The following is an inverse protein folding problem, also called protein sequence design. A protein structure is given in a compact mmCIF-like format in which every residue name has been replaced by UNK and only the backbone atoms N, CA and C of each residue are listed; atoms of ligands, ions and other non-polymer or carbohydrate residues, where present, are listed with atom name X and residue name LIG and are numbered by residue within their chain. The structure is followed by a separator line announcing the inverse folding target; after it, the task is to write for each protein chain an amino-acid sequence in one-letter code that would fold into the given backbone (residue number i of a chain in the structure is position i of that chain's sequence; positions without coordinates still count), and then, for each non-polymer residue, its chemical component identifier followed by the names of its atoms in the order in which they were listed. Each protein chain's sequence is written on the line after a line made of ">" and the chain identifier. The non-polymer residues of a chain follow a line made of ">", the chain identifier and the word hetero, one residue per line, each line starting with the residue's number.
data_IF_893482858417
#
_entry.id   IF_893482858417
#
_cell.length_a   1.000
_cell.length_b   1.000
_cell.length_c   1.000
_cell.angle_alpha   90.00
_cell.angle_beta   90.00
_cell.angle_gamma   90.00
#
_symmetry.space_group_name_H-M   'P 1'
#
loop_
_entity.id
_entity.type
_entity.pdbx_description
1 polymer ?
#
# COMPACT_ATOMS: atom_id res chain seq x y z
N UNK A 1 12.00 100.59 -18.16
CA UNK A 1 12.42 99.19 -18.22
C UNK A 1 11.04 99.12 -16.73
N UNK A 2 9.75 98.55 -16.81
CA UNK A 2 8.83 97.94 -16.00
C UNK A 2 9.60 96.47 -15.33
N UNK A 3 9.94 95.81 -14.20
CA UNK A 3 9.33 95.33 -13.71
C UNK A 3 8.39 94.55 -13.22
N UNK A 4 7.61 93.68 -14.06
CA UNK A 4 6.57 93.25 -13.78
C UNK A 4 6.51 91.86 -13.13
N UNK A 5 5.66 92.22 -11.63
CA UNK A 5 6.26 91.05 -10.92
C UNK A 5 4.20 90.04 -10.87
N UNK A 6 5.01 88.78 -11.79
CA UNK A 6 3.36 87.61 -11.25
C UNK A 6 3.98 87.32 -9.94
N UNK A 7 2.68 86.46 -9.74
CA UNK A 7 2.44 85.88 -8.43
C UNK A 7 3.44 84.68 -8.22
N UNK A 8 3.46 84.25 -6.81
CA UNK A 8 4.34 82.84 -6.42
C UNK A 8 3.76 82.24 -7.24
N UNK A 9 4.52 81.12 -8.07
CA UNK A 9 4.17 80.42 -8.81
C UNK A 9 3.77 80.59 -9.98
N UNK A 10 3.84 81.74 -10.66
CA UNK A 10 3.57 81.74 -12.22
C UNK A 10 4.21 82.09 -13.03
N UNK A 11 4.07 81.81 -13.96
CA UNK A 11 4.92 82.28 -14.86
C UNK A 11 4.99 83.34 -15.91
N UNK A 12 5.59 84.66 -16.51
CA UNK A 12 5.51 85.43 -17.18
C UNK A 12 5.36 85.33 -17.88
N UNK A 13 4.43 85.55 -19.25
CA UNK A 13 4.72 85.72 -20.56
C UNK A 13 4.61 87.00 -20.91
N UNK A 14 5.64 87.56 -21.70
CA UNK A 14 5.56 89.08 -22.41
C UNK A 14 4.59 89.01 -23.42
N UNK A 15 3.71 89.99 -23.80
CA UNK A 15 3.04 90.12 -25.16
C UNK A 15 3.40 91.79 -25.56
N UNK A 16 3.20 91.96 -26.27
CA UNK A 16 3.51 92.80 -27.68
C UNK A 16 2.50 93.95 -26.99
N UNK A 17 2.85 95.32 -25.64
CA UNK A 17 2.49 95.78 -25.41
C UNK A 17 1.62 95.34 -23.82
N UNK A 18 1.87 94.13 -23.37
CA UNK A 18 1.70 93.90 -21.98
C UNK A 18 2.10 92.46 -21.63
N UNK A 19 1.42 91.68 -20.79
CA UNK A 19 1.92 90.58 -20.26
C UNK A 19 1.11 89.74 -19.35
N UNK A 20 1.05 88.80 -19.33
CA UNK A 20 0.32 87.56 -18.83
C UNK A 20 0.83 87.34 -18.06
N UNK A 21 0.14 86.60 -16.39
CA UNK A 21 0.94 85.71 -15.53
C UNK A 21 -0.07 84.55 -15.56
N UNK A 22 0.45 83.08 -16.12
CA UNK A 22 0.10 82.00 -15.93
C UNK A 22 0.93 81.27 -14.73
N UNK A 23 -0.52 80.21 -14.26
CA UNK A 23 -0.03 79.14 -13.44
C UNK A 23 0.94 78.01 -14.09
N UNK A 24 2.44 77.63 -13.61
CA UNK A 24 3.16 76.85 -13.81
C UNK A 24 2.27 75.57 -14.30
N UNK A 25 2.67 74.59 -15.18
CA UNK A 25 1.80 73.13 -15.92
C UNK A 25 1.98 72.46 -14.29
N UNK A 26 0.69 72.38 -14.10
CA UNK A 26 -0.04 71.34 -13.52
C UNK A 26 -0.66 72.09 -12.12
N UNK A 27 -0.76 73.28 -12.32
CA UNK A 27 -1.10 74.58 -11.29
C UNK A 27 -2.79 74.75 -11.88
N UNK A 28 -3.70 75.42 -11.29
CA UNK A 28 -4.73 76.20 -11.59
C UNK A 28 -4.89 77.33 -10.45
N UNK A 29 -5.21 78.89 -11.14
CA UNK A 29 -4.85 79.82 -10.29
C UNK A 29 -6.26 79.74 -9.56
N UNK A 30 -6.05 80.04 -8.13
CA UNK A 30 -7.32 79.87 -7.27
C UNK A 30 -7.64 81.43 -7.04
N UNK A 31 -8.81 82.38 -7.56
CA UNK A 31 -9.17 83.77 -7.63
C UNK A 31 -9.21 84.19 -6.04
N UNK A 32 -9.55 83.35 -5.57
CA UNK A 32 -10.49 83.88 -3.83
C UNK A 32 -8.84 83.34 -3.14
N UNK A 33 -8.10 82.83 -3.11
CA UNK A 33 -6.88 82.59 -2.96
C UNK A 33 -5.55 83.74 -3.41
N UNK A 34 -5.82 83.95 -4.14
CA UNK A 34 -5.05 84.72 -5.65
C UNK A 34 -3.58 83.97 -5.47
N UNK A 35 -3.55 82.64 -5.46
CA UNK A 35 -2.30 81.73 -5.57
C UNK A 35 -2.33 80.43 -6.41
N UNK A 36 -1.46 80.27 -7.24
CA UNK A 36 -1.41 78.73 -7.85
C UNK A 36 -1.59 77.71 -6.95
N UNK A 37 -2.76 76.96 -7.29
CA UNK A 37 -3.32 75.81 -6.43
C UNK A 37 -2.96 74.70 -7.45
N UNK A 38 -2.70 73.75 -6.87
CA UNK A 38 -2.04 71.91 -7.17
C UNK A 38 -3.16 71.70 -8.03
N UNK A 39 -3.36 70.76 -9.14
CA UNK A 39 -4.39 70.39 -9.95
C UNK A 39 -4.29 69.22 -9.43
N UNK A 40 -5.43 68.70 -8.73
CA UNK A 40 -5.52 67.27 -8.73
C UNK A 40 -6.28 66.48 -9.36
N UNK A 41 -4.83 65.74 -10.64
CA UNK A 41 -5.88 64.80 -11.68
C UNK A 41 -6.18 63.64 -11.28
N UNK A 42 -6.01 63.11 -10.34
CA UNK A 42 -6.64 61.94 -10.10
C UNK A 42 -8.05 61.88 -9.65
N UNK A 43 -8.34 63.46 -9.37
CA UNK A 43 -10.37 63.60 -9.18
C UNK A 43 -10.78 64.16 -10.48
N UNK A 44 -9.73 64.55 -11.17
CA UNK A 44 -10.67 65.00 -12.66
C UNK A 44 -11.38 63.28 -13.66
N UNK A 45 -10.80 62.83 -13.39
CA UNK A 45 -10.58 61.64 -14.42
C UNK A 45 -9.74 60.47 -13.91
N UNK A 46 -9.68 59.35 -12.97
CA UNK A 46 -8.80 58.62 -12.16
C UNK A 46 -8.85 57.70 -12.99
N UNK A 47 -9.91 56.46 -13.72
CA UNK A 47 -9.83 55.60 -14.37
C UNK A 47 -9.16 55.87 -15.61
N UNK A 48 -9.26 56.90 -16.27
CA UNK A 48 -8.67 57.36 -17.39
C UNK A 48 -6.76 57.85 -17.71
N UNK A 49 -6.49 58.00 -16.27
CA UNK A 49 -5.23 58.55 -15.95
C UNK A 49 -4.51 57.40 -15.75
N UNK A 50 -4.52 56.45 -14.84
CA UNK A 50 -4.26 55.30 -14.49
C UNK A 50 -4.77 54.35 -14.59
N UNK A 51 -3.86 52.89 -15.04
CA UNK A 51 -4.79 51.47 -14.79
C UNK A 51 -5.14 51.38 -13.12
N UNK A 52 -4.83 51.49 -12.19
CA UNK A 52 -5.20 50.94 -11.16
C UNK A 52 -5.26 52.32 -10.34
N UNK A 53 -3.97 52.43 -9.03
CA UNK A 53 -3.85 53.49 -8.79
C UNK A 53 -3.37 54.87 -8.89
N UNK A 54 -3.44 56.06 -8.49
CA UNK A 54 -3.23 57.19 -9.09
C UNK A 54 -2.82 58.17 -7.59
N UNK A 55 -1.49 58.86 -7.61
CA UNK A 55 -1.30 59.47 -6.73
C UNK A 55 -0.91 60.92 -7.16
N UNK A 56 -1.49 62.02 -6.92
CA UNK A 56 -1.68 63.01 -6.81
C UNK A 56 -0.32 63.54 -5.94
N UNK A 57 0.59 64.63 -6.80
CA UNK A 57 2.05 65.16 -6.67
C UNK A 57 1.95 66.35 -6.74
N UNK A 58 3.15 67.01 -6.17
CA UNK A 58 3.06 68.59 -6.63
C UNK A 58 3.48 69.28 -7.64
N UNK A 59 2.48 69.17 -8.68
CA UNK A 59 2.84 69.89 -10.54
C UNK A 59 2.44 68.76 -11.30
N UNK A 60 1.73 67.26 -10.75
CA UNK A 60 2.03 66.15 -11.46
C UNK A 60 1.17 65.28 -10.63
N UNK A 61 1.10 63.83 -11.58
CA UNK A 61 0.50 62.71 -10.54
C UNK A 61 1.65 61.62 -10.77
N UNK A 62 1.51 60.64 -10.00
CA UNK A 62 2.23 59.30 -10.24
C UNK A 62 1.43 58.38 -10.29
N UNK A 63 1.74 57.27 -11.14
CA UNK A 63 0.79 55.98 -11.11
C UNK A 63 0.94 55.06 -9.94
N UNK A 64 1.17 54.22 -9.76
CA UNK A 64 1.02 52.77 -9.38
C UNK A 64 0.60 51.84 -9.28
N UNK A 65 1.09 50.35 -9.44
CA UNK A 65 0.21 49.32 -9.22
C UNK A 65 0.16 48.45 -8.12
N UNK A 66 -0.87 47.94 -8.15
CA UNK A 66 -1.01 47.23 -6.89
C UNK A 66 -0.17 45.39 -6.67
N UNK A 67 0.05 45.27 -5.69
CA UNK A 67 0.33 44.11 -6.03
C UNK A 67 0.35 42.96 -6.91
N UNK A 68 1.53 41.94 -7.55
CA UNK A 68 1.07 40.92 -8.50
C UNK A 68 1.43 42.19 -10.11
N UNK A 69 1.94 42.94 -10.00
CA UNK A 69 2.19 44.12 -10.69
C UNK A 69 2.58 44.90 -10.67
N UNK A 70 3.49 44.82 -12.63
CA UNK A 70 4.41 46.28 -12.31
C UNK A 70 3.87 47.01 -13.66
N UNK A 71 4.78 48.37 -13.26
CA UNK A 71 4.49 49.55 -14.08
C UNK A 71 5.14 49.26 -15.79
N UNK A 72 4.23 49.89 -16.40
CA UNK A 72 4.31 49.58 -17.61
C UNK A 72 5.67 50.87 -18.34
N UNK A 73 6.45 50.50 -19.12
CA UNK A 73 7.47 51.63 -19.98
C UNK A 73 6.25 53.12 -20.17
N UNK A 74 4.95 53.08 -20.12
CA UNK A 74 4.37 54.19 -20.45
C UNK A 74 4.01 55.01 -19.24
N UNK A 75 4.46 54.29 -18.32
CA UNK A 75 4.22 55.25 -16.48
C UNK A 75 2.45 55.11 -15.90
N UNK A 76 1.64 54.21 -16.83
CA UNK A 76 0.44 54.39 -17.14
C UNK A 76 -0.29 53.10 -16.46
N UNK A 77 0.06 52.19 -17.47
CA UNK A 77 -0.38 50.72 -17.56
C UNK A 77 0.39 49.81 -16.34
N UNK A 78 -0.64 48.73 -16.18
CA UNK A 78 0.01 48.35 -15.51
C UNK A 78 -0.10 46.16 -15.72
N UNK A 79 1.12 45.96 -15.91
CA UNK A 79 1.22 44.48 -15.91
C UNK A 79 1.53 44.12 -15.49
N UNK A 80 0.87 42.26 -15.46
CA UNK A 80 1.07 41.33 -15.00
C UNK A 80 2.54 40.67 -14.69
N UNK A 81 2.74 40.85 -13.55
CA UNK A 81 4.13 39.98 -12.69
C UNK A 81 3.96 38.90 -13.17
N UNK A 82 4.73 38.02 -13.84
CA UNK A 82 4.55 36.74 -13.49
C UNK A 82 5.69 36.22 -12.69
N UNK A 83 4.99 35.74 -11.59
CA UNK A 83 5.73 35.39 -10.34
C UNK A 83 6.46 33.93 -10.73
N UNK A 84 5.83 33.40 -11.23
CA UNK A 84 6.49 31.98 -12.08
C UNK A 84 7.81 31.67 -12.63
N UNK A 85 8.63 32.79 -12.92
CA UNK A 85 9.67 32.84 -13.25
C UNK A 85 11.15 32.68 -11.98
N UNK A 86 10.39 33.25 -10.79
CA UNK A 86 11.31 33.05 -9.53
C UNK A 86 11.20 31.47 -9.39
N UNK A 87 10.63 30.43 -9.81
CA UNK A 87 10.07 29.42 -9.33
C UNK A 87 9.84 28.73 -8.30
N UNK A 88 8.48 29.87 -7.56
CA UNK A 88 8.34 29.98 -6.07
C UNK A 88 7.44 28.53 -5.30
N UNK A 89 6.97 27.91 -6.39
CA UNK A 89 6.53 26.65 -6.12
C UNK A 89 7.78 25.26 -6.28
N UNK A 90 7.21 24.11 -5.11
CA UNK A 90 8.15 23.37 -5.66
C UNK A 90 7.95 22.53 -6.51
N UNK A 91 6.49 22.18 -6.99
CA UNK A 91 6.81 21.47 -8.48
C UNK A 91 6.02 22.50 -9.66
N UNK A 92 4.39 22.83 -9.73
CA UNK A 92 3.97 23.05 -11.14
C UNK A 92 3.88 24.76 -10.61
N UNK A 93 4.15 25.86 -11.29
CA UNK A 93 3.57 27.17 -11.17
C UNK A 93 2.68 27.85 -12.17
N UNK A 94 1.18 27.99 -11.95
CA UNK A 94 0.46 28.61 -13.33
C UNK A 94 0.46 30.47 -12.63
N UNK A 95 1.15 31.10 -13.76
CA UNK A 95 0.76 32.37 -13.65
C UNK A 95 -0.47 32.77 -13.51
N UNK A 96 -1.60 33.56 -12.78
CA UNK A 96 -2.83 33.94 -13.13
C UNK A 96 -2.87 35.22 -12.97
N UNK A 97 -3.36 35.81 -13.72
CA UNK A 97 -3.87 37.45 -13.68
C UNK A 97 -3.67 38.56 -11.64
N UNK A 98 -2.89 38.91 -11.53
CA UNK A 98 -2.53 39.50 -10.49
C UNK A 98 -1.65 38.50 -9.68
N UNK A 99 -1.53 37.45 -9.30
CA UNK A 99 -0.92 36.59 -8.78
C UNK A 99 -0.75 34.96 -8.85
N UNK A 100 0.00 33.73 -8.10
CA UNK A 100 0.33 32.83 -9.33
C UNK A 100 -0.69 31.40 -8.27
N UNK A 101 -0.54 30.61 -8.50
CA UNK A 101 -1.22 28.89 -8.25
C UNK A 101 0.20 28.01 -8.22
N UNK A 102 -0.01 27.23 -6.79
CA UNK A 102 0.65 26.54 -7.14
C UNK A 102 -0.02 24.87 -7.14
N UNK A 103 0.66 23.85 -8.32
CA UNK A 103 -0.15 22.56 -8.06
C UNK A 103 1.19 21.81 -7.82
N UNK A 104 0.40 20.12 -7.41
CA UNK A 104 1.38 19.31 -7.25
C UNK A 104 0.98 17.90 -8.26
N UNK A 105 2.32 17.37 -8.55
CA UNK A 105 1.63 16.55 -9.04
C UNK A 105 1.06 15.28 -8.86
N UNK A 106 0.85 14.15 -9.36
CA UNK A 106 -0.12 13.15 -9.17
C UNK A 106 0.91 12.40 -7.91
N UNK A 107 -0.03 11.57 -7.13
CA UNK A 107 1.10 11.44 -5.70
C UNK A 107 1.23 12.57 -4.61
N UNK A 108 1.19 13.50 -4.68
CA UNK A 108 1.45 14.77 -3.96
C UNK A 108 0.28 15.12 -3.59
N UNK A 109 0.37 16.02 -2.12
CA UNK A 109 -0.29 16.75 -1.79
C UNK A 109 0.14 18.40 -1.82
N UNK A 110 -0.49 19.28 -1.33
CA UNK A 110 -0.23 20.93 -1.23
C UNK A 110 -0.23 21.25 0.09
N UNK A 111 0.66 21.76 0.47
CA UNK A 111 0.62 21.92 2.42
C UNK A 111 -0.16 23.39 2.23
N UNK A 112 -0.67 23.53 3.78
CA UNK A 112 -1.03 25.15 4.01
C UNK A 112 -0.53 25.93 3.59
N UNK A 113 0.89 25.92 3.45
CA UNK A 113 1.67 26.78 2.71
C UNK A 113 1.46 27.53 1.36
N UNK A 114 0.80 26.58 0.93
CA UNK A 114 0.40 26.40 -1.09
C UNK A 114 1.45 26.91 -1.73
N UNK A 115 2.84 26.32 -1.27
CA UNK A 115 3.80 26.44 -2.31
C UNK A 115 4.61 24.84 -1.87
N UNK A 116 4.32 24.15 -1.09
CA UNK A 116 5.29 22.74 -0.63
C UNK A 116 4.36 21.65 -1.21
N UNK A 117 5.02 20.42 -2.26
CA UNK A 117 4.07 19.11 -2.31
C UNK A 117 4.99 18.58 -1.32
N UNK A 118 4.00 18.04 -0.81
CA UNK A 118 4.31 16.65 -0.14
C UNK A 118 3.47 15.19 -0.28
N UNK A 119 4.74 14.07 -0.51
CA UNK A 119 4.33 12.86 -1.18
C UNK A 119 3.36 12.23 0.06
N UNK A 120 2.16 11.89 -0.77
CA UNK A 120 1.08 11.21 -0.33
C UNK A 120 1.53 9.77 0.00
N UNK A 121 1.87 9.35 1.12
CA UNK A 121 1.49 8.37 2.43
C UNK A 121 0.76 7.47 1.51
N UNK A 122 0.73 6.51 1.02
CA UNK A 122 -0.23 5.79 0.56
C UNK A 122 -0.70 4.56 1.31
N UNK A 123 0.06 4.10 2.01
CA UNK A 123 0.75 2.98 2.85
C UNK A 123 -0.07 3.60 4.56
N UNK A 124 0.06 4.59 4.82
CA UNK A 124 -0.06 5.20 6.08
C UNK A 124 -1.93 5.75 5.50
N UNK A 125 -2.21 6.10 4.77
CA UNK A 125 -3.63 6.52 4.33
C UNK A 125 -4.90 5.35 4.26
N UNK A 126 -4.47 4.39 4.53
CA UNK A 126 -5.45 3.09 4.89
C UNK A 126 -6.68 3.05 3.93
N UNK A 127 -6.22 3.30 2.78
CA UNK A 127 -7.28 3.41 1.18
C UNK A 127 -7.05 1.78 0.85
N UNK A 128 -7.84 1.18 1.95
CA UNK A 128 -8.44 -0.35 1.12
C UNK A 128 -6.73 -1.09 1.04
N UNK A 129 -7.08 -2.50 1.00
CA UNK A 129 -6.14 -3.38 0.42
C UNK A 129 -5.14 -3.19 -0.34
N UNK A 130 -4.25 -1.90 -0.63
CA UNK A 130 -3.35 -1.83 -1.50
C UNK A 130 -2.24 -2.81 -1.67
N UNK A 131 -1.64 -3.59 -1.23
CA UNK A 131 -1.41 -4.33 -0.73
C UNK A 131 -1.55 -6.02 -0.69
N UNK A 132 -1.37 -6.74 -0.82
CA UNK A 132 -1.53 -8.22 -0.65
C UNK A 132 -0.62 -8.92 0.64
N UNK A 133 0.64 -7.77 0.66
CA UNK A 133 1.86 -8.29 1.70
C UNK A 133 2.07 -7.42 2.55
N UNK A 134 3.09 -6.39 1.75
CA UNK A 134 3.72 -5.14 2.47
C UNK A 134 3.89 -3.93 1.40
N UNK A 135 2.70 -2.70 1.78
CA UNK A 135 3.00 -1.79 1.68
C UNK A 135 4.42 -0.56 1.61
N UNK A 136 5.05 -0.17 0.66
CA UNK A 136 6.31 0.62 1.24
C UNK A 136 6.25 1.74 0.05
N UNK A 137 6.03 3.31 0.93
CA UNK A 137 5.58 4.08 0.78
C UNK A 137 7.38 4.60 -0.23
N UNK A 138 6.93 5.12 -1.20
CA UNK A 138 8.05 5.74 -2.74
C UNK A 138 7.44 7.21 -2.80
N UNK A 139 9.02 7.92 -3.00
CA UNK A 139 8.99 9.31 -3.46
C UNK A 139 7.35 9.58 -5.14
N UNK A 140 6.28 10.03 -4.88
CA UNK A 140 5.21 10.05 -5.71
C UNK A 140 4.70 8.61 -6.10
N UNK A 141 5.02 7.65 -5.17
CA UNK A 141 4.06 6.51 -4.91
C UNK A 141 4.08 5.65 -4.15
N UNK A 142 3.31 4.57 -4.62
CA UNK A 142 4.34 3.23 -3.30
C UNK A 142 4.48 1.82 -4.26
N UNK A 143 5.48 1.06 -3.53
CA UNK A 143 5.18 -0.15 -3.87
C UNK A 143 5.16 -1.06 -3.39
N UNK A 144 4.34 -1.96 -3.68
CA UNK A 144 3.81 -3.53 -2.82
C UNK A 144 5.20 -4.48 -2.67
N UNK A 145 5.64 -5.58 -1.56
CA UNK A 145 6.89 -5.90 -1.64
C UNK A 145 5.98 -7.52 -1.26
N UNK A 146 6.76 -8.17 -1.80
CA UNK A 146 6.70 -9.76 -1.53
C UNK A 146 7.39 -10.43 -0.35
N UNK A 147 7.19 -11.12 0.56
CA UNK A 147 8.30 -12.21 1.29
C UNK A 147 9.75 -12.45 0.29
N UNK A 148 11.07 -11.72 0.90
CA UNK A 148 12.08 -11.99 0.36
C UNK A 148 11.95 -13.74 -0.63
N UNK A 149 11.62 -14.63 0.20
CA UNK A 149 11.62 -16.09 -0.59
C UNK A 149 10.56 -16.75 -0.41
N UNK A 150 9.86 -17.74 -1.59
CA UNK A 150 8.90 -18.27 -1.70
C UNK A 150 7.82 -17.54 -2.42
N UNK A 151 7.50 -16.54 -3.19
CA UNK A 151 6.93 -15.85 -3.63
C UNK A 151 7.16 -14.40 -4.84
N UNK A 152 6.63 -14.88 -5.40
CA UNK A 152 6.74 -13.98 -6.71
C UNK A 152 5.47 -12.98 -7.15
N UNK A 153 5.71 -11.35 -7.00
CA UNK A 153 4.52 -10.58 -7.35
C UNK A 153 3.89 -11.14 -8.75
N UNK A 154 2.66 -10.98 -8.58
CA UNK A 154 1.84 -11.30 -9.90
C UNK A 154 1.82 -10.01 -10.47
N UNK A 155 1.21 -10.56 -12.38
CA UNK A 155 1.40 -9.11 -12.93
C UNK A 155 0.75 -7.58 -12.72
N UNK A 156 -0.47 -7.65 -11.69
CA UNK A 156 -0.85 -6.62 -11.19
C UNK A 156 -0.05 -5.84 -9.89
N UNK A 157 1.59 -6.28 -10.10
CA UNK A 157 1.84 -5.43 -8.89
C UNK A 157 2.35 -5.62 -7.58
N UNK A 158 0.69 -5.86 -6.95
CA UNK A 158 -0.08 -5.72 -5.74
C UNK A 158 -0.34 -6.86 -4.80
N UNK A 159 -0.10 -8.55 -5.71
CA UNK A 159 -0.90 -9.06 -4.92
C UNK A 159 0.64 -10.70 -4.98
N UNK A 160 0.84 -11.34 -4.01
CA UNK A 160 1.98 -12.28 -3.74
C UNK A 160 1.14 -13.91 -4.33
N UNK A 161 2.11 -13.93 -5.02
CA UNK A 161 1.70 -15.88 -5.41
C UNK A 161 2.85 -16.57 -4.56
N UNK A 162 2.35 -17.69 -4.16
CA UNK A 162 3.37 -19.05 -3.83
C UNK A 162 3.79 -19.18 -5.31
N UNK A 163 5.67 -19.12 -4.93
CA UNK A 163 6.35 -20.05 -5.50
C UNK A 163 6.39 -21.43 -5.46
N UNK A 164 5.47 -22.53 -6.64
CA UNK A 164 5.64 -24.20 -6.11
C UNK A 164 6.90 -24.80 -6.99
N UNK A 165 7.81 -24.39 -5.37
CA UNK A 165 9.38 -24.54 -5.97
C UNK A 165 9.69 -26.27 -6.38
N UNK A 166 8.64 -27.28 -5.88
CA UNK A 166 8.08 -28.81 -6.31
C UNK A 166 8.25 -28.63 -8.19
N UNK A 167 7.18 -28.11 -8.66
CA UNK A 167 7.21 -28.15 -9.92
C UNK A 167 8.09 -27.20 -11.05
N UNK A 168 8.80 -25.91 -10.25
CA UNK A 168 9.44 -25.54 -10.71
C UNK A 168 10.90 -25.50 -10.93
N UNK A 169 11.08 -27.00 -9.80
CA UNK A 169 12.61 -27.73 -10.12
C UNK A 169 13.43 -27.28 -9.05
N UNK A 170 13.07 -26.17 -8.29
CA UNK A 170 13.87 -25.02 -7.22
C UNK A 170 14.50 -25.73 -6.32
N UNK A 171 13.71 -26.94 -5.58
CA UNK A 171 13.66 -27.00 -4.69
C UNK A 171 15.50 -27.93 -4.49
N UNK A 172 15.56 -27.88 -3.32
CA UNK A 172 16.73 -29.17 -2.73
C UNK A 172 16.74 -29.93 -2.22
N UNK A 173 15.55 -30.67 -2.52
CA UNK A 173 15.22 -32.45 -2.01
C UNK A 173 16.39 -33.57 -2.66
N UNK A 174 16.25 -34.23 -1.70
CA UNK A 174 17.29 -35.35 -2.41
C UNK A 174 16.59 -36.67 -3.58
N UNK A 175 16.98 -37.22 -4.12
CA UNK A 175 16.22 -38.32 -4.95
C UNK A 175 15.74 -39.06 -4.36
N UNK A 176 15.82 -39.64 -3.13
CA UNK A 176 15.14 -40.51 -2.08
C UNK A 176 14.24 -40.14 -1.21
N UNK A 177 13.59 -37.72 -1.42
CA UNK A 177 12.58 -37.41 -0.66
C UNK A 177 11.72 -37.33 -2.12
N UNK A 178 10.64 -37.13 -1.10
CA UNK A 178 9.25 -36.45 -2.01
C UNK A 178 9.41 -34.57 -1.24
N UNK A 179 9.01 -33.91 -2.67
CA UNK A 179 9.20 -32.78 -2.53
C UNK A 179 7.49 -32.13 -2.42
N UNK A 180 7.33 -31.57 -1.21
CA UNK A 180 5.92 -30.81 -0.85
C UNK A 180 6.14 -29.43 -1.19
N UNK A 181 4.83 -29.05 -1.98
CA UNK A 181 5.26 -27.37 -2.16
C UNK A 181 4.06 -26.74 -0.51
N UNK A 182 4.77 -25.42 -0.18
CA UNK A 182 4.12 -25.12 1.46
C UNK A 182 3.92 -23.89 0.65
N UNK A 183 2.86 -23.29 1.26
CA UNK A 183 2.67 -21.67 0.93
C UNK A 183 4.17 -20.92 1.88
N UNK A 184 4.63 -20.58 1.19
CA UNK A 184 6.03 -19.80 0.97
C UNK A 184 7.39 -20.67 1.34
N UNK A 185 7.22 -21.77 1.38
CA UNK A 185 8.49 -22.63 1.35
C UNK A 185 8.16 -23.82 0.51
N UNK A 186 8.92 -24.82 0.85
CA UNK A 186 9.35 -26.32 0.52
C UNK A 186 9.76 -27.26 1.47
N UNK A 187 8.96 -28.87 1.53
CA UNK A 187 9.95 -29.71 2.05
C UNK A 187 9.95 -30.67 1.29
N UNK A 188 10.94 -31.22 1.99
CA UNK A 188 11.47 -32.47 1.71
C UNK A 188 11.58 -33.57 2.49
N UNK A 189 10.62 -34.53 1.84
CA UNK A 189 10.14 -35.79 3.26
C UNK A 189 10.48 -36.82 2.48
N UNK A 190 11.37 -37.80 3.33
CA UNK A 190 11.89 -39.12 3.39
C UNK A 190 10.40 -40.09 3.99
N UNK A 191 10.02 -40.79 3.38
CA UNK A 191 9.22 -41.88 3.79
C UNK A 191 9.70 -43.48 3.59
N UNK A 192 10.42 -43.68 5.51
CA UNK A 192 11.21 -44.67 5.36
C UNK A 192 10.55 -45.81 6.15
N UNK A 193 9.79 -47.35 5.42
CA UNK A 193 9.48 -47.96 5.75
C UNK A 193 10.40 -48.81 7.61
N UNK A 194 9.81 -48.92 8.54
CA UNK A 194 10.21 -49.71 9.91
C UNK A 194 10.43 -50.47 9.57
N UNK A 195 11.44 -51.41 10.42
CA UNK A 195 12.08 -52.38 10.28
C UNK A 195 11.00 -53.32 10.70
N UNK A 196 11.16 -54.85 9.50
CA UNK A 196 10.26 -55.74 9.33
C UNK A 196 8.92 -54.95 8.43
N UNK A 197 9.01 -53.98 7.68
CA UNK A 197 7.91 -53.15 6.45
C UNK A 197 9.03 -54.02 5.41
N UNK A 198 8.33 -53.76 4.07
CA UNK A 198 8.38 -53.84 3.03
C UNK A 198 7.92 -52.49 1.90
N UNK A 199 9.05 -51.27 1.34
CA UNK A 199 8.45 -50.64 0.77
C UNK A 199 7.25 -50.94 -0.50
N UNK A 200 6.03 -50.71 -0.60
CA UNK A 200 5.28 -51.18 -1.65
C UNK A 200 5.35 -50.36 -2.55
N UNK A 201 4.96 -49.07 -2.00
CA UNK A 201 4.93 -47.06 -2.81
C UNK A 201 5.57 -46.35 -2.16
N UNK A 202 5.66 -45.34 -2.80
CA UNK A 202 6.03 -44.21 -2.67
C UNK A 202 5.94 -43.72 -0.51
N UNK A 203 4.73 -44.03 -0.13
CA UNK A 203 3.53 -43.56 0.95
C UNK A 203 3.35 -44.70 1.45
N UNK A 204 3.20 -46.10 1.21
CA UNK A 204 2.99 -47.16 2.18
C UNK A 204 4.22 -48.68 2.10
N UNK A 205 3.95 -48.82 3.12
CA UNK A 205 4.58 -50.13 3.47
C UNK A 205 3.65 -51.17 3.63
N UNK A 206 4.41 -52.44 3.97
CA UNK A 206 3.42 -53.24 3.87
C UNK A 206 3.82 -54.09 5.22
N UNK A 207 3.74 -55.00 6.28
CA UNK A 207 4.40 -55.88 7.17
C UNK A 207 4.76 -57.29 6.15
N UNK A 208 6.09 -57.43 6.51
CA UNK A 208 6.51 -58.39 5.71
C UNK A 208 6.06 -59.93 6.65
N UNK A 209 5.91 -60.79 6.18
CA UNK A 209 5.63 -61.85 6.77
C UNK A 209 6.01 -62.22 8.28
N UNK A 210 5.37 -62.56 9.62
CA UNK A 210 6.00 -62.93 10.69
C UNK A 210 5.94 -63.55 10.89
N UNK A 211 7.44 -64.12 12.19
CA UNK A 211 7.51 -65.64 12.19
C UNK A 211 6.49 -65.85 13.10
N UNK A 212 6.11 -67.03 13.24
CA UNK A 212 4.88 -68.15 13.85
C UNK A 212 4.70 -67.86 15.14
N UNK A 213 6.00 -67.19 15.82
CA UNK A 213 6.33 -67.06 17.29
C UNK A 213 6.36 -65.74 17.81
N UNK A 214 5.75 -64.49 16.83
CA UNK A 214 6.62 -63.23 17.02
C UNK A 214 4.69 -62.77 17.16
N UNK A 215 4.89 -62.45 18.35
CA UNK A 215 3.24 -62.00 18.70
C UNK A 215 3.30 -60.55 19.04
N UNK A 216 4.40 -59.86 18.89
CA UNK A 216 4.76 -58.37 18.72
C UNK A 216 4.43 -57.91 17.09
N UNK A 217 5.12 -58.95 16.31
CA UNK A 217 4.66 -58.46 14.91
C UNK A 217 3.34 -58.52 14.41
N UNK A 218 3.08 -59.93 14.93
CA UNK A 218 1.18 -60.37 14.83
C UNK A 218 0.39 -58.98 15.27
N UNK A 219 0.57 -58.58 16.17
CA UNK A 219 -0.12 -57.05 16.53
C UNK A 219 -0.03 -55.69 16.14
N UNK A 220 1.07 -55.54 15.20
CA UNK A 220 2.00 -55.02 14.35
C UNK A 220 0.75 -54.55 13.52
N UNK A 221 0.51 -52.79 13.01
CA UNK A 221 -0.32 -53.07 12.02
C UNK A 221 -0.16 -53.73 10.57
N UNK A 222 -0.76 -54.26 9.61
CA UNK A 222 -0.17 -54.66 8.35
C UNK A 222 -0.29 -53.03 7.16
N UNK A 223 -0.48 -52.27 7.63
CA UNK A 223 -0.06 -51.63 6.55
C UNK A 223 0.23 -49.79 7.29
N UNK A 224 1.13 -49.59 6.84
CA UNK A 224 1.55 -47.89 7.09
C UNK A 224 1.22 -47.10 6.20
N UNK A 225 0.52 -46.49 6.51
CA UNK A 225 0.35 -45.32 4.82
C UNK A 225 0.84 -44.07 5.58
N UNK A 226 1.71 -43.14 4.39
CA UNK A 226 1.83 -41.99 4.71
C UNK A 226 0.82 -40.97 4.37
N UNK A 227 0.82 -39.69 5.20
CA UNK A 227 -0.02 -38.73 4.39
C UNK A 227 0.29 -37.44 4.89
N UNK A 228 0.11 -36.52 3.69
CA UNK A 228 0.92 -35.21 4.39
C UNK A 228 -0.50 -33.89 3.92
N UNK A 229 -0.60 -33.27 5.24
CA UNK A 229 -1.75 -32.18 5.27
C UNK A 229 -1.44 -31.19 5.40
N UNK A 230 -1.46 -30.07 4.76
CA UNK A 230 -1.00 -28.59 5.01
C UNK A 230 -2.27 -27.51 5.41
N UNK A 231 -2.13 -26.77 6.19
CA UNK A 231 -2.89 -25.87 6.78
C UNK A 231 -2.32 -24.51 7.22
N UNK A 232 -3.34 -23.74 7.69
CA UNK A 232 -2.77 -22.20 7.84
C UNK A 232 -2.80 -21.65 9.55
N UNK A 233 -2.21 -20.86 10.09
CA UNK A 233 -2.05 -20.75 11.37
C UNK A 233 -4.09 -20.50 11.48
N UNK A 234 -3.86 -20.27 12.73
CA UNK A 234 -5.77 -19.44 13.22
C UNK A 234 -7.05 -20.31 12.03
N UNK A 235 -7.13 -21.50 11.61
CA UNK A 235 -7.93 -22.20 11.24
C UNK A 235 -8.68 -22.63 11.84
N UNK A 236 -9.81 -22.02 11.53
CA UNK A 236 -11.12 -21.94 12.68
C UNK A 236 -11.83 -23.33 13.19
N UNK A 237 -11.70 -23.65 14.69
CA UNK A 237 -11.85 -25.06 15.11
C UNK A 237 -13.45 -24.76 15.57
N UNK A 238 -14.05 -26.38 15.82
CA UNK A 238 -12.97 -27.57 15.33
C UNK A 238 -13.47 -28.00 13.52
N UNK A 239 -12.21 -28.01 13.23
CA UNK A 239 -11.79 -28.61 12.09
C UNK A 239 -11.96 -29.80 11.05
N UNK A 240 -12.60 -30.60 10.81
CA UNK A 240 -12.07 -31.72 10.23
C UNK A 240 -11.35 -31.98 9.36
N UNK A 241 -10.17 -32.53 9.70
CA UNK A 241 -8.85 -32.22 9.17
C UNK A 241 -8.31 -33.60 8.21
N UNK A 242 -8.72 -34.71 8.68
CA UNK A 242 -8.45 -36.15 7.65
C UNK A 242 -9.72 -37.15 7.67
N UNK A 243 -10.10 -37.92 7.22
CA UNK A 243 -11.05 -38.46 7.20
C UNK A 243 -10.57 -39.92 6.80
N UNK A 244 -10.66 -41.31 6.70
CA UNK A 244 -10.30 -42.42 6.65
C UNK A 244 -11.42 -43.67 6.82
N UNK A 245 -11.11 -44.84 6.03
CA UNK A 245 -12.25 -45.77 5.85
C UNK A 245 -10.97 -46.62 5.37
N UNK A 246 -11.45 -48.11 5.50
CA UNK A 246 -11.26 -49.39 4.38
C UNK A 246 -11.17 -49.08 3.30
N UNK A 247 -10.60 -49.61 2.56
CA UNK A 247 -10.94 -49.21 1.12
C UNK A 247 -12.09 -50.31 0.28
N UNK A 248 -12.42 -51.56 1.40
CA UNK A 248 -13.70 -52.47 0.75
C UNK A 248 -14.17 -52.73 2.33
N UNK A 249 -16.00 -52.32 2.38
CA UNK A 249 -16.70 -52.30 3.12
C UNK A 249 -17.71 -53.86 3.41
N UNK A 250 -17.87 -54.15 4.17
CA UNK A 250 -19.03 -55.80 4.24
C UNK A 250 -19.49 -55.26 5.55
N UNK A 251 -20.49 -55.91 5.10
CA UNK A 251 -21.67 -55.98 6.46
C UNK A 251 -21.59 -56.51 7.23
N UNK A 252 -21.22 -55.97 8.58
CA UNK A 252 -21.13 -55.93 9.72
C UNK A 252 -19.30 -55.60 10.29
N UNK A 253 -18.85 -54.95 9.25
CA UNK A 253 -17.68 -54.28 9.60
C UNK A 253 -18.06 -53.46 10.76
N UNK A 254 -17.12 -53.12 11.52
CA UNK A 254 -16.53 -51.73 12.49
C UNK A 254 -15.08 -51.33 12.43
N UNK A 255 -15.03 -49.82 13.09
CA UNK A 255 -14.10 -49.98 12.65
C UNK A 255 -13.77 -49.03 14.50
N UNK A 256 -12.12 -48.96 14.75
CA UNK A 256 -12.22 -47.94 15.68
C UNK A 256 -11.16 -47.01 15.51
N UNK A 257 -10.74 -45.75 15.68
CA UNK A 257 -9.50 -44.96 14.71
C UNK A 257 -9.18 -44.08 16.75
N UNK A 258 -8.13 -44.18 16.42
CA UNK A 258 -7.20 -43.73 17.89
C UNK A 258 -5.74 -43.20 17.23
N UNK A 259 -5.81 -41.60 17.73
CA UNK A 259 -4.46 -41.22 18.10
C UNK A 259 -3.46 -42.00 19.08
N UNK A 260 -2.41 -42.46 18.83
CA UNK A 260 -1.55 -43.39 18.90
C UNK A 260 -0.13 -42.62 19.83
N UNK A 261 0.40 -41.54 18.55
CA UNK A 261 1.06 -40.78 19.29
C UNK A 261 1.27 -39.72 18.66
N UNK A 262 1.39 -38.44 18.87
CA UNK A 262 2.38 -36.96 18.29
C UNK A 262 0.87 -36.24 18.47
N UNK A 263 0.06 -36.25 19.32
CA UNK A 263 -0.98 -35.67 20.39
C UNK A 263 -1.07 -34.96 21.66
N UNK A 264 0.41 -35.06 21.91
CA UNK A 264 0.93 -34.81 23.51
C UNK A 264 -0.11 -33.76 24.10
N UNK A 265 -0.11 -32.68 22.91
CA UNK A 265 -0.60 -31.39 23.72
C UNK A 265 -2.17 -31.29 23.62
N UNK A 266 -3.17 -32.13 22.83
CA UNK A 266 -4.06 -32.14 22.74
C UNK A 266 -5.03 -31.31 22.00
N UNK A 267 -3.73 -31.48 20.42
CA UNK A 267 -4.29 -30.23 19.73
C UNK A 267 -6.00 -31.21 18.94
N UNK A 268 -5.52 -32.71 18.70
CA UNK A 268 -6.23 -33.33 18.00
C UNK A 268 -7.03 -34.33 18.49
N UNK A 269 -8.74 -34.43 18.11
CA UNK A 269 -9.61 -35.55 18.32
C UNK A 269 -9.56 -36.42 17.37
N UNK A 270 -9.70 -37.85 17.47
CA UNK A 270 -10.32 -39.09 16.63
C UNK A 270 -11.46 -38.77 16.88
N UNK A 271 -12.58 -39.38 16.01
CA UNK A 271 -13.98 -39.22 15.81
C UNK A 271 -14.40 -40.27 14.96
N UNK A 272 -15.02 -41.28 15.57
CA UNK A 272 -15.93 -42.28 14.16
C UNK A 272 -17.36 -41.56 14.14
N UNK A 273 -17.04 -41.10 12.85
CA UNK A 273 -18.32 -40.71 12.08
C UNK A 273 -19.45 -41.63 11.72
N UNK A 274 -19.13 -43.11 11.32
CA UNK A 274 -20.03 -44.26 11.34
C UNK A 274 -19.05 -45.31 11.05
N UNK A 275 -20.06 -46.59 11.18
CA UNK A 275 -19.38 -47.97 11.28
C UNK A 275 -18.24 -48.10 10.73
N UNK A 276 -17.38 -47.96 9.32
CA UNK A 276 -16.56 -47.88 8.75
C UNK A 276 -15.82 -46.33 8.22
N UNK A 277 -16.31 -45.40 8.89
CA UNK A 277 -15.49 -44.31 8.77
C UNK A 277 -15.12 -43.21 10.15
N UNK A 278 -14.02 -43.36 10.05
CA UNK A 278 -13.44 -42.48 11.14
C UNK A 278 -12.61 -40.82 10.80
N UNK A 279 -12.56 -39.95 11.55
CA UNK A 279 -12.17 -38.58 11.40
C UNK A 279 -11.11 -38.06 12.04
N UNK A 280 -10.10 -37.34 11.88
CA UNK A 280 -9.16 -36.42 12.87
C UNK A 280 -9.81 -34.99 12.31
N UNK A 281 -10.10 -34.18 13.91
CA UNK A 281 -10.06 -33.00 14.14
C UNK A 281 -9.22 -32.33 14.46
N UNK A 282 -9.22 -31.01 14.17
CA UNK A 282 -8.11 -30.03 14.64
C UNK A 282 -9.04 -29.50 15.98
N UNK A 283 -8.82 -29.12 17.43
CA UNK A 283 -9.95 -28.92 18.28
C UNK A 283 -9.51 -27.74 18.68
N UNK A 284 -8.38 -26.99 18.30
CA UNK A 284 -7.54 -26.04 19.18
C UNK A 284 -6.97 -25.60 18.14
N UNK A 285 -7.31 -24.37 18.04
CA UNK A 285 -6.62 -23.21 17.27
C UNK A 285 -4.70 -23.01 16.93
N UNK A 286 -4.45 -23.35 16.38
CA UNK A 286 -2.37 -22.97 16.30
C UNK A 286 -2.30 -21.71 15.55
N UNK A 287 -1.83 -20.88 16.78
CA UNK A 287 -1.39 -19.59 16.41
C UNK A 287 -0.16 -19.29 15.84
N UNK A 288 0.85 -19.61 15.56
CA UNK A 288 2.54 -19.78 15.23
C UNK A 288 2.34 -21.55 14.34
N UNK A 289 3.43 -21.11 13.15
CA UNK A 289 3.72 -22.33 12.24
C UNK A 289 4.26 -23.07 13.33
N UNK A 290 3.46 -24.43 13.32
CA UNK A 290 3.46 -25.34 13.81
C UNK A 290 3.91 -27.13 13.04
N UNK A 291 4.60 -28.01 12.96
CA UNK A 291 4.50 -29.19 12.10
C UNK A 291 4.09 -30.06 13.55
N UNK A 292 3.23 -30.99 13.07
CA UNK A 292 3.12 -32.55 13.88
C UNK A 292 2.98 -33.82 12.94
N UNK A 293 3.49 -35.02 13.94
CA UNK A 293 3.56 -35.73 13.29
C UNK A 293 2.72 -37.07 13.63
N UNK A 294 1.23 -37.36 13.41
CA UNK A 294 0.41 -38.32 14.06
C UNK A 294 0.03 -39.29 13.61
N UNK A 295 0.71 -40.17 14.64
CA UNK A 295 0.67 -41.74 14.27
C UNK A 295 -1.09 -42.13 14.91
N UNK A 296 -1.82 -42.25 13.53
CA UNK A 296 -3.27 -42.73 13.76
C UNK A 296 -3.62 -44.49 13.39
N UNK A 297 -4.00 -45.09 14.48
CA UNK A 297 -4.22 -46.37 14.53
C UNK A 297 -5.75 -46.87 13.75
N UNK A 298 -5.88 -46.77 13.12
CA UNK A 298 -7.50 -47.55 12.80
C UNK A 298 -7.64 -49.21 12.93
N UNK A 299 -8.48 -49.76 13.37
CA UNK A 299 -8.21 -51.52 13.60
C UNK A 299 -9.73 -51.52 13.14
N UNK A 300 -10.02 -52.73 12.22
CA UNK A 300 -10.98 -52.81 11.69
C UNK A 300 -11.35 -54.16 12.18
N UNK A 301 -13.18 -54.73 12.97
CA UNK A 301 -12.97 -55.56 13.18
C UNK A 301 -14.13 -56.12 12.01
N UNK A 302 -13.51 -57.53 11.46
CA UNK A 302 -14.18 -57.86 10.54
C UNK A 302 -14.76 -59.45 10.88
N UNK A 303 -15.34 -60.12 11.19
CA UNK A 303 -16.22 -61.41 11.55
C UNK A 303 -15.29 -61.58 13.11
N UNK A 304 -15.36 -60.65 14.18
CA UNK A 304 -14.78 -60.89 15.09
C UNK A 304 -12.93 -61.16 15.30
N UNK A 305 -12.40 -60.59 14.32
CA UNK A 305 -11.08 -60.58 14.19
C UNK A 305 -10.63 -59.10 13.64
N UNK A 306 -10.12 -58.35 14.60
CA UNK A 306 -9.61 -57.00 14.58
C UNK A 306 -8.17 -57.10 14.08
N UNK A 307 -8.01 -55.97 12.65
CA UNK A 307 -6.49 -56.11 12.01
C UNK A 307 -6.61 -54.26 11.82
N UNK A 308 -5.40 -54.06 12.59
CA UNK A 308 -5.02 -52.81 12.60
C UNK A 308 -4.33 -52.62 11.16
N UNK A 309 -4.36 -51.02 11.27
CA UNK A 309 -3.69 -50.23 10.00
C UNK A 309 -3.49 -49.09 10.65
N UNK A 310 -2.07 -48.75 10.07
CA UNK A 310 -1.67 -47.31 10.99
C UNK A 310 -1.52 -46.14 9.75
N UNK A 311 -2.08 -44.97 9.85
CA UNK A 311 -1.85 -43.79 9.42
C UNK A 311 -1.03 -42.71 9.72
N UNK A 312 0.30 -42.48 9.29
CA UNK A 312 1.36 -41.35 9.48
C UNK A 312 0.72 -39.89 9.08
N UNK A 313 0.45 -38.77 10.09
CA UNK A 313 0.03 -37.70 9.00
C UNK A 313 1.22 -37.07 9.39
N UNK A 314 1.74 -36.12 8.61
CA UNK A 314 2.43 -34.88 8.76
C UNK A 314 1.33 -34.00 8.52
N UNK A 315 1.40 -33.15 9.38
CA UNK A 315 0.42 -32.13 9.48
C UNK A 315 1.28 -30.75 8.90
N UNK A 316 1.70 -29.82 8.49
CA UNK A 316 2.17 -28.92 8.54
C UNK A 316 1.20 -27.67 8.65
N UNK A 317 1.68 -26.83 9.16
CA UNK A 317 0.55 -25.85 9.10
C UNK A 317 1.77 -24.29 9.52
N UNK A 318 1.25 -24.15 8.05
CA UNK A 318 1.97 -22.44 8.01
C UNK A 318 1.28 -21.50 8.24
N UNK A 319 2.26 -20.13 8.44
CA UNK A 319 1.59 -18.89 8.60
C UNK A 319 0.63 -18.15 7.97
N UNK A 320 -0.27 -17.37 7.76
CA UNK A 320 -1.77 -16.97 7.70
C UNK A 320 -1.58 -15.76 7.38
N UNK A 321 -0.07 -15.01 7.91
CA UNK A 321 0.54 -14.00 7.77
C UNK A 321 0.91 -14.41 6.02
N UNK A 322 0.49 -13.74 5.54
CA UNK A 322 0.62 -13.43 3.90
C UNK A 322 1.32 -12.07 4.16
#
# INVERSE_FOLDING_TARGET
>A
MGTHQCGVGQICHNLPGSYRCDCQTGYRYDAFRKVCTDVNECWQSPRRLCAQTCENTQGSYRCSCTTGFSLALDGKNCEDVNECDNNPCSQECVNIYGSYQCYCRQGYYLKEDRHTCEDIDECSQSIGNLCGFQCINVVGSYQCACPRNGYVTVANGRTCRDIDECRTGTHNCSFSQTCYNLQGSFKCVSFDCPQNYKKVSPTHCERISCPTNSIDCQNSPLRIAYHQLNLKTNVITPAQIFRMGPSQVFSGDNIVISIIKGNEEGYFSARKLNSFTGAIYLQRKVDEPKDFLLDVEMKLLRKGTFTSFLSRIYVFITSNKM
#
